data_IF_951967100926
#
_entry.id   IF_951967100926
#
_cell.length_a   1.000
_cell.length_b   1.000
_cell.length_c   1.000
_cell.angle_alpha   90.00
_cell.angle_beta   90.00
_cell.angle_gamma   90.00
#
_symmetry.space_group_name_H-M   'P 1'
#
loop_
_entity.id
_entity.type
_entity.pdbx_description
1 polymer ?
#
# COMPACT_ATOMS: atom_id res chain seq x y z
N UNK A 1 7.78 66.33 -64.95
CA UNK A 1 6.81 67.39 -64.31
C UNK A 1 5.60 66.44 -64.83
N UNK A 2 4.50 65.96 -64.01
CA UNK A 2 4.42 65.37 -62.66
C UNK A 2 3.35 64.17 -63.12
N UNK A 3 3.75 62.97 -62.67
CA UNK A 3 3.60 62.33 -61.39
C UNK A 3 3.00 60.93 -61.52
N UNK A 4 3.46 59.73 -61.66
CA UNK A 4 2.96 58.91 -61.71
C UNK A 4 2.82 58.48 -60.13
N UNK A 5 1.87 58.13 -59.18
CA UNK A 5 1.75 57.47 -58.44
C UNK A 5 0.23 57.20 -57.54
N UNK A 6 0.39 55.48 -57.41
CA UNK A 6 -0.41 54.86 -56.51
C UNK A 6 -2.26 55.11 -56.11
N UNK A 7 -2.97 54.05 -55.96
CA UNK A 7 -2.71 52.88 -55.70
C UNK A 7 -3.86 51.42 -56.38
N UNK A 8 -3.14 50.55 -56.68
CA UNK A 8 -3.68 49.46 -56.74
C UNK A 8 -3.73 48.75 -55.76
N UNK A 9 -4.59 48.77 -55.15
CA UNK A 9 -4.72 47.61 -53.87
C UNK A 9 -4.96 46.33 -53.95
N UNK A 10 -3.94 45.60 -53.90
CA UNK A 10 -3.88 44.44 -54.28
C UNK A 10 -4.21 43.86 -52.98
N UNK A 11 -5.62 42.60 -52.98
CA UNK A 11 -5.58 42.12 -51.69
C UNK A 11 -4.59 40.85 -51.94
N UNK A 12 -3.72 40.71 -51.07
CA UNK A 12 -2.68 39.73 -50.66
C UNK A 12 -3.45 39.28 -50.10
N UNK A 13 -3.86 37.89 -50.89
CA UNK A 13 -4.30 36.68 -50.12
C UNK A 13 -2.87 36.13 -48.90
N UNK A 14 -3.29 36.71 -47.52
CA UNK A 14 -2.34 35.98 -46.37
C UNK A 14 -2.52 34.63 -46.88
N UNK A 15 -1.48 33.78 -47.19
CA UNK A 15 -1.12 32.49 -46.94
C UNK A 15 -1.07 32.72 -45.64
N UNK A 16 -1.94 32.26 -44.76
CA UNK A 16 -2.32 31.62 -43.43
C UNK A 16 -1.12 30.83 -43.48
N UNK A 17 -0.20 31.35 -42.00
CA UNK A 17 0.60 30.36 -41.78
C UNK A 17 0.30 29.65 -40.41
N UNK A 18 -0.27 28.46 -40.90
CA UNK A 18 -1.05 27.28 -39.83
C UNK A 18 0.02 27.67 -38.49
N UNK A 19 0.25 28.49 -37.62
CA UNK A 19 0.96 28.05 -36.39
C UNK A 19 0.01 26.53 -35.86
N UNK A 20 1.19 25.26 -35.90
CA UNK A 20 0.93 24.27 -35.57
C UNK A 20 0.69 24.62 -34.10
N UNK A 21 -0.60 25.03 -33.23
CA UNK A 21 -1.04 24.73 -32.16
C UNK A 21 -1.19 23.23 -31.41
N UNK A 22 -0.63 22.88 -30.19
CA UNK A 22 -0.77 21.62 -29.95
C UNK A 22 -1.73 21.13 -29.72
N UNK A 23 -2.91 22.13 -29.60
CA UNK A 23 -4.38 21.72 -29.94
C UNK A 23 -4.67 21.33 -30.95
N UNK A 24 -3.86 21.13 -32.35
CA UNK A 24 -4.31 20.15 -33.44
C UNK A 24 -3.89 18.78 -33.23
N UNK A 25 -2.64 18.68 -32.41
CA UNK A 25 -2.33 17.32 -32.56
C UNK A 25 -3.13 16.54 -31.60
N UNK A 26 -4.21 17.40 -30.65
CA UNK A 26 -4.95 16.24 -29.51
C UNK A 26 -6.08 16.02 -30.69
N UNK A 27 -6.63 17.05 -31.12
CA UNK A 27 -7.75 16.92 -32.34
C UNK A 27 -7.54 15.97 -33.29
N UNK A 28 -6.79 16.22 -34.23
CA UNK A 28 -6.18 15.05 -34.99
C UNK A 28 -5.72 13.52 -34.72
N UNK A 29 -5.70 13.50 -33.19
CA UNK A 29 -5.76 12.11 -32.00
C UNK A 29 -7.08 12.04 -32.33
N UNK A 30 -7.90 12.60 -31.78
CA UNK A 30 -9.35 12.86 -31.12
C UNK A 30 -10.23 12.66 -32.71
N UNK A 31 -10.11 12.92 -33.92
CA UNK A 31 -10.69 12.33 -35.17
C UNK A 31 -10.03 11.63 -35.97
N UNK A 32 -8.61 10.75 -35.36
CA UNK A 32 -8.51 9.67 -35.63
C UNK A 32 -7.11 10.26 -37.30
N UNK A 33 -7.14 11.58 -37.17
CA UNK A 33 -6.27 11.31 -38.76
C UNK A 33 -5.45 10.93 -38.39
N UNK A 34 -4.25 11.05 -37.29
CA UNK A 34 -3.28 10.33 -36.50
C UNK A 34 -2.86 8.92 -37.15
N UNK A 35 -4.26 8.19 -36.43
CA UNK A 35 -4.07 6.69 -36.46
C UNK A 35 -4.31 5.87 -37.84
N UNK A 36 -5.09 6.82 -38.83
CA UNK A 36 -5.18 6.62 -40.07
C UNK A 36 -3.97 6.56 -41.24
N UNK A 37 -2.51 7.10 -40.43
CA UNK A 37 -1.43 6.95 -41.09
C UNK A 37 -1.61 5.47 -40.94
N UNK A 38 -0.45 4.94 -42.42
CA UNK A 38 -0.18 3.82 -42.51
C UNK A 38 0.59 3.42 -42.32
N UNK A 39 1.86 4.16 -41.37
CA UNK A 39 3.01 4.05 -40.48
C UNK A 39 2.21 3.61 -38.89
N UNK A 40 1.53 4.52 -38.26
CA UNK A 40 1.00 4.11 -37.01
C UNK A 40 -0.05 3.18 -36.93
N UNK A 41 -1.04 2.79 -38.26
CA UNK A 41 -1.98 1.55 -38.05
C UNK A 41 -1.05 0.34 -38.20
N UNK A 42 0.11 0.64 -38.84
CA UNK A 42 1.00 -0.97 -38.97
C UNK A 42 1.28 -1.30 -37.22
N UNK A 43 1.53 -0.24 -36.84
CA UNK A 43 2.62 -0.25 -35.28
C UNK A 43 1.29 -0.42 -33.73
N UNK A 44 -0.19 0.13 -34.20
CA UNK A 44 -1.49 -0.35 -33.75
C UNK A 44 -1.27 -1.78 -32.87
N UNK A 45 -1.39 -2.77 -33.22
CA UNK A 45 -1.26 -3.90 -32.79
C UNK A 45 -0.25 -3.88 -31.06
N UNK A 46 0.97 -3.32 -31.19
CA UNK A 46 2.38 -3.36 -30.50
C UNK A 46 1.89 -2.54 -29.60
N UNK A 47 1.15 -0.91 -29.85
CA UNK A 47 1.04 0.06 -28.87
C UNK A 47 -0.50 -0.73 -28.17
N UNK A 48 -1.19 -1.93 -28.82
CA UNK A 48 -2.27 -2.33 -27.32
C UNK A 48 -1.74 -3.61 -26.96
N UNK A 49 -0.69 -3.51 -27.24
CA UNK A 49 0.33 -4.86 -26.80
C UNK A 49 0.58 -3.88 -25.09
N UNK A 50 1.28 -3.11 -25.23
CA UNK A 50 1.80 -2.29 -24.38
C UNK A 50 1.10 -1.89 -23.39
N UNK A 51 -0.21 -1.20 -24.07
CA UNK A 51 -1.11 -1.19 -23.14
C UNK A 51 -1.85 -2.14 -22.10
N UNK A 52 -2.07 -3.42 -22.87
CA UNK A 52 -2.18 -4.67 -21.97
C UNK A 52 -1.34 -4.74 -21.05
N UNK A 53 0.13 -4.56 -21.24
CA UNK A 53 1.24 -4.80 -20.06
C UNK A 53 1.17 -3.63 -19.00
N UNK A 54 0.98 -2.50 -19.41
CA UNK A 54 0.59 -1.29 -18.79
C UNK A 54 -0.61 -1.59 -17.39
N UNK A 55 -1.76 -1.81 -17.90
CA UNK A 55 -2.34 -2.50 -17.10
C UNK A 55 -2.61 -3.80 -16.14
N UNK A 56 -1.36 -4.75 -16.52
CA UNK A 56 -1.31 -5.83 -15.89
C UNK A 56 -0.21 -5.07 -15.02
N UNK A 57 0.76 -4.58 -15.36
CA UNK A 57 1.91 -3.45 -14.42
C UNK A 57 0.85 -3.09 -13.00
N UNK A 58 0.42 -1.86 -13.41
CA UNK A 58 -0.92 -1.78 -12.47
C UNK A 58 -1.60 -2.32 -11.63
N UNK A 59 -2.27 -3.36 -12.12
CA UNK A 59 -2.65 -4.72 -11.29
C UNK A 59 -2.46 -5.42 -10.51
N UNK A 60 -1.02 -5.79 -10.82
CA UNK A 60 0.31 -6.55 -10.01
C UNK A 60 0.87 -5.38 -8.96
N UNK A 61 1.02 -4.16 -9.19
CA UNK A 61 1.39 -3.36 -8.64
C UNK A 61 0.21 -2.54 -7.02
N UNK A 62 -0.82 -3.08 -7.55
CA UNK A 62 -2.17 -2.50 -6.66
C UNK A 62 -2.14 -3.69 -5.90
N UNK A 63 -1.82 -5.48 -6.68
CA UNK A 63 -1.80 -6.33 -5.69
C UNK A 63 -1.09 -6.27 -4.53
N UNK A 64 -0.01 -5.74 -5.02
CA UNK A 64 1.44 -6.14 -3.98
C UNK A 64 1.71 -5.09 -3.26
N UNK A 65 1.19 -4.02 -3.25
CA UNK A 65 0.66 -2.66 -2.17
C UNK A 65 -0.30 -3.40 -1.09
N UNK A 66 -1.07 -4.24 -1.47
CA UNK A 66 -2.46 -4.84 -0.79
C UNK A 66 -1.61 -5.70 0.22
N UNK A 67 -0.81 -6.68 -0.25
CA UNK A 67 0.23 -7.70 0.44
C UNK A 67 0.97 -7.06 1.39
N UNK A 68 1.60 -5.66 1.35
CA UNK A 68 2.27 -5.26 1.90
C UNK A 68 1.72 -4.59 3.13
N UNK A 69 0.78 -4.29 3.05
CA UNK A 69 -0.15 -3.23 4.39
C UNK A 69 -0.74 -4.79 4.71
N UNK A 70 -1.44 -5.86 4.46
CA UNK A 70 -1.99 -6.75 5.24
C UNK A 70 -0.29 -7.46 6.09
N UNK A 71 0.85 -7.58 5.82
CA UNK A 71 2.22 -7.78 6.21
C UNK A 71 2.05 -7.06 7.53
N UNK A 72 2.16 -5.59 7.44
CA UNK A 72 2.57 -5.48 8.17
C UNK A 72 1.73 -5.00 9.03
N UNK A 73 -0.05 -5.00 9.14
CA UNK A 73 -0.88 -5.00 10.35
C UNK A 73 -0.72 -6.55 10.54
N UNK A 74 -0.37 -7.32 10.01
CA UNK A 74 -0.64 -8.88 10.73
C UNK A 74 0.83 -8.77 12.16
N UNK A 75 2.00 -8.52 11.25
CA UNK A 75 2.75 -8.38 11.97
C UNK A 75 2.94 -7.61 13.14
N UNK A 76 2.18 -6.47 13.17
CA UNK A 76 1.59 -6.05 14.39
C UNK A 76 0.83 -6.52 15.43
N UNK A 77 0.02 -7.43 14.68
CA UNK A 77 -1.20 -7.96 15.56
C UNK A 77 0.00 -9.33 16.42
N UNK A 78 0.71 -9.90 15.72
CA UNK A 78 1.61 -10.76 16.22
C UNK A 78 2.19 -10.35 17.42
N UNK A 79 2.63 -9.15 17.62
CA UNK A 79 3.61 -8.38 18.10
C UNK A 79 2.73 -7.97 19.92
N UNK A 80 1.35 -7.59 19.35
CA UNK A 80 0.14 -7.18 20.36
C UNK A 80 -0.32 -8.85 20.73
N UNK A 81 -0.57 -9.52 20.46
CA UNK A 81 -0.81 -10.45 20.73
C UNK A 81 0.27 -11.54 21.93
N UNK A 82 1.33 -10.90 21.34
CA UNK A 82 2.37 -11.81 22.07
C UNK A 82 2.68 -10.97 23.51
N UNK A 83 2.28 -9.22 23.39
CA UNK A 83 2.26 -8.61 24.48
C UNK A 83 1.08 -8.93 25.66
N UNK A 84 0.04 -9.19 25.02
CA UNK A 84 -1.20 -9.63 26.08
C UNK A 84 -0.54 -11.10 26.44
N UNK A 85 -0.29 -12.05 25.69
CA UNK A 85 0.05 -13.57 26.09
C UNK A 85 1.19 -13.50 27.37
N UNK A 86 2.31 -12.59 27.36
CA UNK A 86 3.32 -12.41 28.37
C UNK A 86 2.62 -11.54 29.64
N UNK A 87 1.32 -10.27 29.49
CA UNK A 87 0.98 -10.01 30.44
C UNK A 87 -0.05 -10.92 31.31
N UNK A 88 -1.00 -11.59 30.68
CA UNK A 88 -1.85 -12.53 31.28
C UNK A 88 -1.41 -13.47 31.73
N UNK A 89 0.23 -14.44 31.28
CA UNK A 89 0.74 -15.34 32.09
C UNK A 89 1.28 -14.68 33.47
N UNK A 90 2.02 -13.32 33.11
CA UNK A 90 2.77 -12.78 34.09
C UNK A 90 1.63 -12.51 35.16
N UNK A 91 0.58 -12.23 34.92
CA UNK A 91 -0.58 -11.93 35.97
C UNK A 91 -0.78 -13.06 36.69
N UNK A 92 -1.41 -14.47 36.08
CA UNK A 92 -1.60 -15.36 36.50
C UNK A 92 -0.30 -16.25 37.20
N UNK A 93 1.20 -15.70 36.71
CA UNK A 93 2.48 -15.89 37.60
C UNK A 93 2.43 -15.24 39.07
N UNK A 94 1.68 -13.67 39.27
CA UNK A 94 1.53 -13.30 40.63
C UNK A 94 0.49 -13.48 41.26
N UNK A 95 -0.38 -14.18 40.90
CA UNK A 95 -1.69 -14.51 41.45
C UNK A 95 -0.91 -15.81 42.30
N UNK A 96 -0.46 -16.52 41.67
CA UNK A 96 -0.60 -18.21 41.84
C UNK A 96 0.87 -17.50 42.67
N UNK A 97 1.47 -16.96 42.63
CA UNK A 97 2.71 -16.73 43.70
C UNK A 97 2.15 -17.08 45.76
N UNK A 98 2.83 -18.11 45.98
CA UNK A 98 2.72 -18.48 47.67
C UNK A 98 2.58 -17.42 48.40
N UNK A 99 3.03 -16.15 47.88
CA UNK A 99 2.91 -15.32 49.23
C UNK A 99 1.52 -14.84 48.92
N UNK A 100 1.08 -14.77 47.56
CA UNK A 100 -0.23 -14.26 47.29
C UNK A 100 -1.43 -14.96 47.74
N UNK A 101 -1.31 -16.30 47.22
CA UNK A 101 -2.33 -17.49 47.60
C UNK A 101 -2.31 -17.56 49.38
N UNK A 102 -1.06 -17.08 50.16
CA UNK A 102 -1.14 -17.15 51.46
C UNK A 102 -2.20 -15.87 51.72
N UNK A 103 -1.47 -14.73 51.36
CA UNK A 103 -2.35 -13.63 52.09
C UNK A 103 -4.07 -13.39 50.86
N UNK A 104 -4.51 -14.43 49.98
CA UNK A 104 -5.61 -14.52 49.31
C UNK A 104 -6.08 -15.47 50.46
N UNK A 105 -5.83 -16.43 50.86
CA UNK A 105 -6.34 -17.40 52.24
C UNK A 105 -6.43 -16.84 53.10
N UNK A 106 -5.66 -15.64 53.95
CA UNK A 106 -6.25 -15.17 54.72
C UNK A 106 -7.47 -14.31 54.78
N UNK A 107 -7.14 -13.76 54.06
CA UNK A 107 -8.21 -12.59 53.35
C UNK A 107 -9.33 -13.15 53.33
N UNK A 108 -10.18 -14.10 52.51
CA UNK A 108 -11.00 -15.13 52.61
C UNK A 108 -11.68 -16.13 53.81
N UNK A 109 -10.66 -15.58 54.81
CA UNK A 109 -10.83 -16.71 56.56
C UNK A 109 -10.74 -18.02 56.49
N UNK A 110 -10.05 -18.96 54.78
CA UNK A 110 -10.14 -20.19 54.92
C UNK A 110 -9.56 -21.08 56.00
N UNK A 111 -8.35 -20.57 56.90
CA UNK A 111 -8.21 -21.04 57.90
C UNK A 111 -6.63 -22.22 57.40
N UNK A 112 -6.42 -22.18 56.33
CA UNK A 112 -5.27 -22.59 55.73
C UNK A 112 -3.92 -21.99 56.24
N UNK A 113 -2.82 -22.57 56.77
CA UNK A 113 -1.55 -22.31 57.45
C UNK A 113 -0.19 -23.33 56.34
N UNK A 114 0.65 -22.41 55.79
CA UNK A 114 1.69 -22.93 55.04
C UNK A 114 2.62 -23.66 56.07
N UNK A 115 2.62 -25.01 55.23
CA UNK A 115 3.69 -25.89 56.36
C UNK A 115 5.51 -25.56 56.24
N UNK A 116 5.85 -25.02 57.38
CA UNK A 116 7.04 -24.90 58.03
C UNK A 116 8.07 -25.83 57.63
N UNK A 117 7.18 -27.20 57.64
CA UNK A 117 8.31 -28.44 58.37
C UNK A 117 8.93 -28.63 56.67
N UNK A 118 10.17 -29.22 56.31
CA UNK A 118 10.50 -29.76 55.23
C UNK A 118 10.34 -31.09 55.57
N UNK A 119 10.24 -31.97 53.75
CA UNK A 119 9.71 -32.93 53.33
C UNK A 119 10.84 -33.75 53.81
N UNK A 120 10.60 -35.21 54.33
CA UNK A 120 11.63 -36.22 54.91
C UNK A 120 12.17 -36.94 53.36
N UNK A 121 13.21 -37.20 53.45
CA UNK A 121 13.47 -37.93 52.07
C UNK A 121 13.70 -39.19 52.75
N UNK A 122 13.38 -40.25 51.93
CA UNK A 122 13.03 -41.79 52.94
C UNK A 122 14.59 -42.57 51.88
N UNK A 123 15.62 -42.48 52.45
CA UNK A 123 17.07 -43.39 52.14
C UNK A 123 16.65 -44.76 52.47
N UNK A 124 16.54 -45.65 51.31
CA UNK A 124 16.80 -47.24 51.91
C UNK A 124 18.35 -47.43 51.54
N UNK A 125 18.66 -47.83 52.91
CA UNK A 125 20.36 -48.13 52.67
C UNK A 125 20.22 -49.84 52.57
N UNK A 126 20.95 -50.49 51.74
CA UNK A 126 21.05 -51.67 50.87
C UNK A 126 22.15 -52.10 52.27
#
# INVERSE_FOLDING_TARGET
MIGDNQDNIEFIEEKQERKESKLGSIKDLLDGSLIANDFVAKQLPYIVFLVILAFIYIANRYHAEKVVRANIELSQEISDLRAEAITTSSELMFISKQSEVSKLIEKRGLGLKESVVPPRKIIIEN
#
